data_IF_889931666898
#
_entry.id   IF_889931666898
#
_cell.length_a   1.000
_cell.length_b   1.000
_cell.length_c   1.000
_cell.angle_alpha   90.00
_cell.angle_beta   90.00
_cell.angle_gamma   90.00
#
_symmetry.space_group_name_H-M   'P 1'
#
loop_
_entity.id
_entity.type
_entity.pdbx_description
1 polymer ?
#
# COMPACT_ATOMS: atom_id res chain seq x y z
N UNK A 1 -29.04 14.92 -58.91
CA UNK A 1 -28.63 14.31 -57.50
C UNK A 1 -27.10 14.16 -57.11
N UNK A 2 -25.68 15.48 -57.17
CA UNK A 2 -24.67 15.31 -57.38
C UNK A 2 -23.92 15.67 -56.27
N UNK A 3 -23.40 14.50 -55.32
CA UNK A 3 -22.90 14.27 -53.62
C UNK A 3 -21.94 15.26 -53.64
N UNK A 4 -21.67 16.30 -52.35
CA UNK A 4 -21.03 17.26 -51.67
C UNK A 4 -19.96 16.28 -51.18
N UNK A 5 -18.57 16.87 -51.63
CA UNK A 5 -17.40 16.42 -51.57
C UNK A 5 -16.91 17.02 -50.17
N UNK A 6 -16.95 16.24 -48.91
CA UNK A 6 -16.59 17.15 -48.02
C UNK A 6 -15.21 17.99 -47.66
N UNK A 7 -14.89 19.22 -47.73
CA UNK A 7 -13.95 19.98 -47.07
C UNK A 7 -12.92 19.42 -46.49
N UNK A 8 -11.54 19.04 -46.97
CA UNK A 8 -10.48 18.80 -46.29
C UNK A 8 -9.69 19.65 -45.48
N UNK A 9 -10.06 21.07 -44.53
CA UNK A 9 -9.65 21.37 -43.68
C UNK A 9 -7.90 20.67 -43.20
N UNK A 10 -7.32 21.59 -43.80
CA UNK A 10 -5.83 21.41 -43.77
C UNK A 10 -5.56 21.91 -42.22
N UNK A 11 -5.34 20.76 -41.06
CA UNK A 11 -5.02 21.45 -39.97
C UNK A 11 -3.18 21.82 -40.44
N UNK A 12 -3.18 22.91 -40.60
CA UNK A 12 -1.66 23.41 -40.60
C UNK A 12 -0.79 22.53 -39.33
N UNK A 13 0.40 21.73 -39.32
CA UNK A 13 0.79 21.69 -37.98
C UNK A 13 2.09 22.99 -37.60
N UNK A 14 2.02 22.91 -36.71
CA UNK A 14 3.26 24.15 -36.16
C UNK A 14 4.21 24.67 -36.38
N UNK A 15 4.94 25.08 -37.13
CA UNK A 15 6.09 25.21 -37.46
C UNK A 15 7.02 25.25 -35.94
N UNK A 16 8.29 23.85 -36.55
CA UNK A 16 8.89 23.76 -34.82
C UNK A 16 9.63 24.91 -34.82
N UNK A 17 9.88 25.27 -33.37
CA UNK A 17 10.46 26.74 -32.77
C UNK A 17 11.48 26.75 -33.10
N UNK A 18 12.24 26.03 -33.86
CA UNK A 18 14.14 26.23 -34.32
C UNK A 18 13.70 26.65 -35.62
N UNK A 19 12.82 26.97 -36.48
CA UNK A 19 12.66 27.31 -38.07
C UNK A 19 13.75 26.23 -38.60
N UNK A 20 14.25 25.60 -38.73
CA UNK A 20 14.55 24.39 -39.42
C UNK A 20 14.00 23.37 -39.04
N UNK A 21 13.89 22.64 -40.61
CA UNK A 21 13.37 20.93 -40.95
C UNK A 21 13.09 20.19 -39.94
N UNK A 22 12.73 19.28 -39.29
CA UNK A 22 12.62 18.12 -38.87
C UNK A 22 13.98 17.33 -39.73
N UNK A 23 14.72 16.71 -38.84
CA UNK A 23 15.58 15.89 -39.52
C UNK A 23 15.30 14.46 -40.06
N UNK A 24 14.49 14.43 -40.55
CA UNK A 24 13.62 12.77 -40.68
C UNK A 24 14.13 11.87 -39.98
N UNK A 25 14.10 11.99 -38.42
CA UNK A 25 13.94 10.63 -37.87
C UNK A 25 12.64 10.26 -37.38
N UNK A 26 12.71 8.93 -38.37
CA UNK A 26 11.19 8.38 -37.76
C UNK A 26 11.74 7.05 -36.54
N UNK A 27 11.14 7.20 -35.87
CA UNK A 27 11.36 6.37 -34.54
C UNK A 27 10.10 5.58 -34.76
N UNK A 28 10.59 4.33 -34.02
CA UNK A 28 9.36 3.07 -34.35
C UNK A 28 8.86 3.53 -33.31
N UNK A 29 7.22 2.91 -33.35
CA UNK A 29 6.57 3.45 -32.46
C UNK A 29 6.60 2.73 -31.15
N UNK A 30 6.22 3.41 -30.20
CA UNK A 30 6.41 2.64 -28.33
C UNK A 30 5.41 1.58 -28.64
N UNK A 31 6.48 0.32 -28.49
CA UNK A 31 5.57 -0.78 -28.06
C UNK A 31 5.38 -1.03 -26.52
N UNK A 32 3.83 -1.72 -26.61
CA UNK A 32 3.54 -2.33 -25.49
C UNK A 32 4.60 -2.68 -24.21
N UNK A 33 4.62 -2.74 -23.11
CA UNK A 33 6.05 -3.46 -22.58
C UNK A 33 6.72 -3.33 -22.76
N UNK A 34 7.69 -2.64 -23.05
CA UNK A 34 8.75 -2.10 -23.89
C UNK A 34 10.00 -2.06 -22.05
N UNK A 35 11.02 -3.10 -22.04
CA UNK A 35 11.64 -2.87 -20.90
C UNK A 35 13.25 -2.19 -21.21
N UNK A 36 13.17 -1.48 -22.16
CA UNK A 36 14.64 -1.70 -22.82
C UNK A 36 15.19 -0.07 -22.08
N UNK A 37 14.16 0.47 -21.22
CA UNK A 37 14.53 1.68 -20.60
C UNK A 37 14.79 1.59 -18.95
N UNK A 38 14.32 0.04 -18.47
CA UNK A 38 14.67 -0.03 -17.21
C UNK A 38 16.20 -0.67 -17.19
N UNK A 39 16.68 0.40 -16.24
CA UNK A 39 18.05 0.30 -15.42
C UNK A 39 17.46 -0.89 -14.54
N UNK A 40 16.99 -1.07 -13.73
CA UNK A 40 16.60 -1.77 -12.60
C UNK A 40 15.27 -2.21 -12.39
N UNK A 41 15.38 -3.81 -11.43
CA UNK A 41 14.04 -4.74 -11.16
C UNK A 41 12.72 -4.33 -10.70
N UNK A 42 13.27 -2.98 -10.28
CA UNK A 42 11.89 -2.19 -9.22
C UNK A 42 10.93 -1.36 -9.91
N UNK A 43 10.48 -1.28 -11.25
CA UNK A 43 9.27 -0.94 -11.70
C UNK A 43 9.26 -1.85 -13.18
N UNK A 44 9.80 -3.73 -12.91
CA UNK A 44 9.58 -4.22 -13.64
C UNK A 44 8.57 -5.06 -13.09
N UNK A 45 7.10 -5.22 -13.66
CA UNK A 45 5.92 -6.15 -13.35
C UNK A 45 6.02 -7.52 -13.14
N UNK A 46 7.14 -7.71 -14.69
CA UNK A 46 7.22 -9.50 -14.55
C UNK A 46 8.29 -10.21 -13.32
N UNK A 47 9.05 -8.84 -12.93
CA UNK A 47 10.16 -9.70 -11.97
C UNK A 47 8.97 -9.13 -10.12
N UNK A 48 8.40 -8.10 -10.53
CA UNK A 48 7.47 -7.69 -8.76
C UNK A 48 6.61 -8.38 -8.88
N UNK A 49 5.65 -8.78 -9.91
CA UNK A 49 4.63 -9.22 -9.54
C UNK A 49 5.10 -10.96 -8.41
N UNK A 50 5.69 -11.99 -9.66
CA UNK A 50 5.76 -13.21 -8.78
C UNK A 50 6.52 -12.54 -7.55
N UNK A 51 7.41 -12.07 -7.34
CA UNK A 51 8.31 -11.80 -5.95
C UNK A 51 7.33 -11.45 -4.88
N UNK A 52 6.21 -10.33 -5.28
CA UNK A 52 5.27 -9.74 -4.35
C UNK A 52 4.50 -10.94 -4.04
N UNK A 53 4.09 -11.93 -4.70
CA UNK A 53 2.69 -13.17 -4.49
C UNK A 53 3.49 -14.21 -3.67
N UNK A 54 5.10 -14.34 -3.91
CA UNK A 54 5.47 -14.96 -2.60
C UNK A 54 5.58 -14.37 -1.34
N UNK A 55 6.03 -12.97 -0.85
CA UNK A 55 5.80 -12.38 -0.13
C UNK A 55 4.53 -12.35 0.83
N UNK A 56 3.86 -12.18 -0.37
CA UNK A 56 2.36 -11.90 0.40
C UNK A 56 1.46 -13.16 0.98
N UNK A 57 1.96 -13.95 0.48
CA UNK A 57 1.61 -15.33 0.84
C UNK A 57 2.28 -15.88 2.24
N UNK A 58 3.57 -15.29 2.29
CA UNK A 58 4.44 -16.11 3.14
C UNK A 58 3.67 -15.03 4.54
N UNK A 59 3.71 -13.51 4.06
CA UNK A 59 3.20 -12.49 5.18
C UNK A 59 1.63 -12.77 5.82
N UNK A 60 0.98 -13.87 4.75
CA UNK A 60 -0.49 -14.10 5.65
C UNK A 60 -0.15 -15.48 6.19
N UNK A 61 0.64 -16.16 5.68
CA UNK A 61 0.96 -17.64 6.34
C UNK A 61 1.76 -17.11 7.97
N UNK A 62 2.26 -16.49 8.45
CA UNK A 62 2.89 -15.48 9.47
C UNK A 62 2.04 -14.95 10.38
N UNK A 63 1.36 -14.41 9.58
CA UNK A 63 0.32 -13.43 10.22
C UNK A 63 -1.56 -13.50 9.67
N UNK A 64 -1.89 -14.81 10.51
CA UNK A 64 -3.05 -14.60 9.25
C UNK A 64 -4.34 -13.88 9.78
N UNK A 65 -4.05 -12.94 10.51
CA UNK A 65 -4.84 -12.26 10.53
C UNK A 65 -4.98 -10.90 9.69
N UNK A 66 -3.84 -11.19 8.69
CA UNK A 66 -3.72 -10.11 7.11
C UNK A 66 -4.64 -10.31 6.90
N UNK A 67 -5.29 -11.74 6.52
CA UNK A 67 -6.50 -11.84 5.54
C UNK A 67 -7.55 -11.14 5.32
N UNK A 68 -7.90 -10.40 6.56
CA UNK A 68 -8.83 -9.42 6.27
C UNK A 68 -8.36 -8.15 5.27
N UNK A 69 -6.97 -7.71 5.16
CA UNK A 69 -6.38 -6.50 4.69
C UNK A 69 -5.62 -7.25 3.50
N UNK A 70 -6.58 -7.67 2.82
CA UNK A 70 -5.64 -8.42 1.34
C UNK A 70 -5.09 -7.25 0.85
N UNK A 71 -5.64 -5.87 0.68
CA UNK A 71 -5.21 -4.25 -0.47
C UNK A 71 -3.60 -4.43 0.06
N UNK A 72 -3.88 -4.31 1.87
CA UNK A 72 -2.58 -3.18 2.35
C UNK A 72 -1.53 -4.16 2.21
N UNK A 73 -2.19 -5.55 2.35
CA UNK A 73 -0.88 -6.75 2.59
C UNK A 73 -0.22 -7.07 1.07
N UNK A 74 -1.43 -6.53 0.28
CA UNK A 74 -0.30 -6.67 -1.48
C UNK A 74 0.27 -5.79 -1.62
N UNK A 75 0.03 -4.41 -1.45
CA UNK A 75 0.36 -3.16 -1.47
C UNK A 75 2.31 -3.67 -0.66
N UNK A 76 2.20 -3.72 0.57
CA UNK A 76 3.21 -4.00 1.55
C UNK A 76 4.26 -5.07 0.30
N UNK A 77 3.61 -6.13 0.27
CA UNK A 77 4.46 -7.17 -0.39
C UNK A 77 4.65 -6.70 -1.86
N UNK A 78 4.16 -5.78 -2.62
CA UNK A 78 4.66 -5.15 -3.88
C UNK A 78 5.74 -4.44 -3.53
N UNK A 79 5.86 -3.61 -2.83
CA UNK A 79 6.74 -2.34 -2.15
C UNK A 79 7.96 -2.97 -1.44
N UNK A 80 7.99 -4.18 -0.96
CA UNK A 80 8.86 -5.18 -0.39
C UNK A 80 10.01 -5.59 -1.37
N UNK A 81 9.06 -6.19 -2.16
CA UNK A 81 9.42 -7.08 -3.14
C UNK A 81 10.44 -6.08 -4.27
N UNK A 82 10.45 -4.65 -4.31
CA UNK A 82 10.83 -3.23 -5.02
C UNK A 82 12.24 -3.07 -3.88
N UNK A 83 12.07 -3.17 -3.01
CA UNK A 83 13.11 -2.89 -2.15
C UNK A 83 14.17 -4.18 -2.07
N UNK A 84 13.80 -5.02 -2.40
CA UNK A 84 14.59 -6.23 -2.52
C UNK A 84 15.20 -6.06 -4.13
N UNK A 85 14.70 -5.78 -4.95
CA UNK A 85 15.16 -5.66 -6.76
C UNK A 85 16.05 -4.42 -6.30
N UNK A 86 16.05 -3.54 -5.52
CA UNK A 86 16.63 -2.27 -5.13
C UNK A 86 17.92 -2.48 -4.43
N UNK A 87 17.87 -3.27 -3.66
CA UNK A 87 18.72 -3.62 -2.91
C UNK A 87 19.88 -4.85 -3.41
N UNK A 88 19.38 -5.74 -4.30
CA UNK A 88 20.37 -6.58 -5.11
C UNK A 88 21.16 -5.77 -6.40
N UNK A 89 20.58 -4.58 -6.61
CA UNK A 89 20.84 -3.71 -7.69
C UNK A 89 22.28 -2.61 -7.15
N UNK A 90 21.99 -2.38 -6.14
CA UNK A 90 22.62 -1.84 -5.01
C UNK A 90 23.97 -2.48 -4.45
N UNK A 91 23.54 -3.59 -4.40
CA UNK A 91 24.78 -4.41 -4.05
C UNK A 91 25.53 -4.72 -5.15
N UNK A 92 24.98 -4.84 -6.45
CA UNK A 92 26.25 -5.41 -7.59
C UNK A 92 26.71 -4.58 -8.12
N UNK A 93 26.61 -3.14 -8.20
CA UNK A 93 26.43 -2.04 -8.90
C UNK A 93 27.11 -1.00 -7.77
N UNK A 94 27.29 -1.03 -6.10
CA UNK A 94 27.61 0.19 -5.26
C UNK A 94 27.14 0.98 -5.52
N UNK A 95 26.82 1.83 -4.27
CA UNK A 95 25.56 2.66 -3.63
C UNK A 95 26.35 4.36 -4.16
N UNK A 96 27.58 4.22 -4.45
CA UNK A 96 28.24 5.60 -4.63
C UNK A 96 28.39 5.58 -6.59
N UNK A 97 28.33 6.48 -6.69
CA UNK A 97 29.00 6.83 -8.54
C UNK A 97 30.46 7.13 -8.22
N UNK A 98 30.83 7.84 -9.67
CA UNK A 98 32.00 7.72 -10.09
C UNK A 98 32.70 9.05 -9.13
N UNK A 99 31.85 9.91 -8.69
CA UNK A 99 31.82 11.40 -8.55
C UNK A 99 31.59 11.15 -7.01
N UNK A 100 31.11 10.14 -6.33
CA UNK A 100 31.44 9.93 -4.42
C UNK A 100 30.10 10.38 -4.59
N UNK A 101 29.22 10.68 -5.23
CA UNK A 101 27.66 10.64 -4.84
C UNK A 101 26.40 9.62 -4.78
N UNK A 102 25.54 9.57 -4.02
CA UNK A 102 24.88 8.15 -3.89
C UNK A 102 23.96 8.24 -5.30
N UNK A 103 23.98 6.74 -5.78
CA UNK A 103 23.25 6.21 -7.04
C UNK A 103 21.76 7.08 -6.64
N UNK A 104 20.97 7.03 -8.46
CA UNK A 104 19.95 7.27 -8.18
C UNK A 104 19.00 6.28 -7.82
N UNK A 105 19.70 4.80 -7.95
CA UNK A 105 18.94 3.53 -6.93
C UNK A 105 18.58 3.75 -5.80
N UNK A 106 20.18 4.25 -5.11
CA UNK A 106 20.24 4.41 -3.45
C UNK A 106 19.30 4.87 -2.81
N UNK A 107 19.06 6.52 -3.76
CA UNK A 107 18.36 7.58 -3.20
C UNK A 107 16.52 6.60 -3.40
N UNK A 108 16.58 5.99 -4.00
CA UNK A 108 15.21 5.34 -4.16
C UNK A 108 15.13 4.50 -2.94
N UNK A 109 15.94 3.42 -3.10
CA UNK A 109 16.03 2.53 -2.24
C UNK A 109 15.49 2.92 -0.39
N UNK A 110 16.54 4.07 -0.19
CA UNK A 110 15.76 4.57 1.06
C UNK A 110 14.73 5.14 1.09
N UNK A 111 14.13 5.42 0.04
CA UNK A 111 12.37 6.11 0.29
C UNK A 111 11.40 4.57 0.30
N UNK A 112 12.07 4.15 -0.66
CA UNK A 112 10.91 2.44 -0.70
C UNK A 112 10.90 2.36 0.22
N UNK A 113 12.42 1.94 0.81
CA UNK A 113 12.62 1.10 2.49
C UNK A 113 11.37 2.25 3.81
N UNK A 114 11.59 3.56 3.46
CA UNK A 114 10.48 4.30 4.68
C UNK A 114 9.59 3.68 4.20
N UNK A 115 8.99 3.79 3.25
CA UNK A 115 7.57 3.56 2.53
C UNK A 115 7.11 2.27 3.29
N UNK A 116 8.14 0.89 2.99
CA UNK A 116 7.68 -0.24 3.41
C UNK A 116 7.47 -0.54 5.23
N UNK A 117 8.84 0.38 5.69
CA UNK A 117 8.35 0.52 7.01
C UNK A 117 6.88 0.93 7.60
N UNK A 118 6.66 2.16 7.08
CA UNK A 118 5.09 2.66 7.21
C UNK A 118 4.26 1.91 7.19
N UNK A 119 4.39 0.81 5.90
CA UNK A 119 3.77 0.11 5.47
C UNK A 119 3.14 -1.31 6.73
N UNK A 120 4.51 -1.50 7.07
CA UNK A 120 4.49 -2.41 8.24
C UNK A 120 4.20 -2.19 9.67
N UNK A 121 4.18 -0.99 10.30
CA UNK A 121 3.37 -0.35 10.82
C UNK A 121 2.20 0.13 11.24
N UNK A 122 1.34 -0.03 9.83
CA UNK A 122 -0.25 -0.05 9.78
C UNK A 122 -0.46 -1.41 9.90
N UNK A 123 0.25 -2.63 9.66
CA UNK A 123 -0.12 -3.30 9.26
C UNK A 123 0.22 -4.59 10.61
N UNK A 124 0.88 -3.93 11.77
CA UNK A 124 0.94 -3.88 13.14
C UNK A 124 2.09 -5.22 13.06
N UNK A 125 2.65 -5.21 12.49
CA UNK A 125 3.96 -6.37 12.24
C UNK A 125 5.16 -5.87 12.77
N UNK A 126 5.17 -4.61 13.18
CA UNK A 126 6.37 -3.85 13.63
C UNK A 126 6.42 -4.12 15.25
N UNK A 127 7.24 -4.95 16.04
CA UNK A 127 7.58 -5.25 17.30
C UNK A 127 6.99 -3.77 18.34
N UNK A 128 6.89 -2.72 17.57
CA UNK A 128 6.16 -1.05 18.29
C UNK A 128 5.05 -1.30 18.58
N UNK A 129 4.49 -1.59 17.36
CA UNK A 129 3.11 -1.41 16.73
C UNK A 129 2.31 -2.77 17.77
N UNK A 130 2.75 -3.61 17.56
CA UNK A 130 2.40 -5.41 17.80
C UNK A 130 2.43 -4.71 20.15
N UNK A 131 3.42 -4.21 20.52
CA UNK A 131 3.19 -3.81 21.84
C UNK A 131 1.99 -2.76 22.02
N UNK A 132 1.78 -1.51 21.28
CA UNK A 132 0.78 -1.13 21.30
C UNK A 132 -0.54 -1.76 21.12
N UNK A 133 -0.85 -2.42 20.28
CA UNK A 133 -1.70 -3.02 20.19
C UNK A 133 -2.68 -4.29 21.09
N UNK A 134 -1.23 -4.85 21.79
CA UNK A 134 -1.12 -5.65 22.87
C UNK A 134 -1.56 -5.10 24.16
N UNK A 135 -1.25 -3.75 24.58
CA UNK A 135 -1.62 -2.53 25.55
C UNK A 135 -2.80 -2.11 25.18
N UNK A 136 -3.18 -2.00 24.31
CA UNK A 136 -5.19 -1.50 23.56
C UNK A 136 -5.68 -2.59 24.53
N UNK A 137 -5.77 -4.06 24.05
CA UNK A 137 -6.39 -4.92 24.11
C UNK A 137 -6.41 -5.38 25.25
N UNK A 138 -5.49 -5.26 25.84
CA UNK A 138 -5.56 -5.78 27.94
C UNK A 138 -6.00 -4.85 28.47
N UNK A 139 -6.00 -3.39 28.28
CA UNK A 139 -6.96 -2.14 28.45
C UNK A 139 -8.32 -2.24 28.22
N UNK A 140 -8.87 -2.87 26.89
CA UNK A 140 -10.61 -2.90 26.74
C UNK A 140 -10.79 -4.57 27.54
N UNK A 141 -10.12 -5.07 27.89
CA UNK A 141 -10.71 -6.32 28.72
C UNK A 141 -10.51 -5.93 29.90
N UNK A 142 -9.93 -5.36 30.84
CA UNK A 142 -9.53 -4.86 31.85
C UNK A 142 -11.04 -3.57 32.23
N UNK A 143 -11.64 -3.03 31.40
CA UNK A 143 -12.47 -2.10 31.30
C UNK A 143 -13.79 -2.94 30.79
N UNK A 144 -13.83 -3.93 30.31
CA UNK A 144 -14.99 -5.02 30.52
C UNK A 144 -15.23 -5.53 31.58
N UNK A 145 -14.13 -6.28 31.57
CA UNK A 145 -14.25 -6.79 33.49
C UNK A 145 -14.58 -6.13 34.68
N UNK A 146 -14.41 -4.74 34.70
CA UNK A 146 -14.68 -3.65 35.38
C UNK A 146 -16.55 -3.47 35.07
N UNK A 147 -16.75 -3.30 34.41
CA UNK A 147 -18.11 -3.15 34.17
C UNK A 147 -18.85 -4.18 34.64
N UNK A 148 -18.59 -5.74 34.30
CA UNK A 148 -19.51 -6.80 34.42
C UNK A 148 -19.34 -7.10 36.24
N UNK A 149 -17.97 -6.51 36.68
CA UNK A 149 -18.17 -6.95 38.53
C UNK A 149 -18.51 -5.51 38.76
N UNK A 150 -18.84 -4.18 38.41
CA UNK A 150 -19.79 -3.12 38.68
C UNK A 150 -21.36 -3.29 39.11
N UNK A 151 -21.97 -3.88 37.74
CA UNK A 151 -22.60 -4.49 37.91
C UNK A 151 -23.46 -6.10 38.84
N UNK A 152 -22.32 -6.88 38.41
CA UNK A 152 -22.75 -7.61 39.51
C UNK A 152 -22.99 -7.21 40.93
N UNK A 153 -21.98 -6.05 41.68
CA UNK A 153 -21.96 -5.76 43.19
C UNK A 153 -23.49 -4.90 43.56
N UNK A 154 -24.47 -4.49 42.32
CA UNK A 154 -25.68 -3.89 42.87
C UNK A 154 -27.24 -5.14 43.03
N UNK A 155 -27.18 -4.94 44.34
CA UNK A 155 -28.21 -5.79 44.58
C UNK A 155 -29.36 -5.09 43.48
N UNK A 156 -29.75 -6.21 43.04
CA UNK A 156 -31.61 -5.79 42.38
C UNK A 156 -32.74 -5.57 43.49
N UNK A 157 -32.65 -4.31 43.71
CA UNK A 157 -33.82 -4.21 44.85
C UNK A 157 -35.01 -4.28 43.96
N UNK A 158 -35.94 -5.16 43.53
CA UNK A 158 -36.94 -5.67 43.78
C UNK A 158 -37.65 -5.48 44.57
N UNK A 159 -38.25 -4.35 45.01
CA UNK A 159 -39.34 -3.49 45.34
C UNK A 159 -40.27 -3.93 45.22
N UNK A 160 -40.92 -4.97 45.53
CA UNK A 160 -42.25 -5.55 45.36
C UNK A 160 -43.02 -4.75 46.48
N UNK A 161 -43.59 -3.96 46.07
CA UNK A 161 -44.89 -3.36 46.79
C UNK A 161 -45.81 -4.00 46.46
N UNK A 162 -46.52 -5.15 46.76
CA UNK A 162 -47.80 -5.76 46.79
C UNK A 162 -48.88 -4.64 47.75
N UNK A 163 -49.32 -3.76 47.54
CA UNK A 163 -50.66 -2.66 47.90
C UNK A 163 -51.40 -3.79 48.51
N UNK A 164 -51.50 -4.14 49.83
CA UNK A 164 -52.74 -4.33 50.77
C UNK A 164 -53.96 -3.85 50.40
N UNK A 165 -54.82 -4.07 49.31
CA UNK A 165 -56.26 -3.77 48.96
C UNK A 165 -56.86 -4.41 50.72
N UNK A 166 -57.48 -3.35 51.41
CA UNK A 166 -58.47 -4.07 51.88
C UNK A 166 -59.65 -4.79 52.23
N UNK A 167 -60.42 -5.34 52.44
CA UNK A 167 -61.54 -6.04 52.36
C UNK A 167 -62.23 -6.60 53.73
N UNK A 168 -62.82 -5.79 54.10
CA UNK A 168 -63.68 -5.40 55.94
C UNK A 168 -65.05 -6.53 55.50
N UNK A 169 -64.89 -7.39 56.37
CA UNK A 169 -66.88 -7.08 57.28
C UNK A 169 -67.10 -9.01 56.83
#
# INVERSE_FOLDING_TARGET
MSAAEPDGGTHARPRPASGLPARNYSWEPFVANNTKSLKHGAYSERVITPMAAQIGNDLVEAHPHLREFKEATLEYARVDAQVECLQMWVDEHGELDDAGQPTGATVLLLRTRKHLLNLADRLGITPLARARLGKDTTSAQLDIAKILAGDASKPTSIDGEVESEDGAA
#
